data_IF_657828596276
#
_entry.id   IF_657828596276
#
_cell.length_a   1.000
_cell.length_b   1.000
_cell.length_c   1.000
_cell.angle_alpha   90.00
_cell.angle_beta   90.00
_cell.angle_gamma   90.00
#
_symmetry.space_group_name_H-M   'P 1'
#
loop_
_entity.id
_entity.type
_entity.pdbx_description
1 polymer ?
#
# COMPACT_ATOMS: atom_id res chain seq x y z
N UNK A 1 -21.52 -24.46 -19.79
CA UNK A 1 -20.91 -23.51 -18.93
C UNK A 1 -19.61 -23.04 -19.48
N UNK A 2 -19.85 -21.78 -19.26
CA UNK A 2 -18.45 -21.01 -19.70
C UNK A 2 -17.35 -21.11 -19.05
N UNK A 3 -15.79 -22.10 -19.07
CA UNK A 3 -14.53 -22.28 -18.54
C UNK A 3 -14.55 -20.92 -18.13
N UNK A 4 -14.42 -19.94 -17.92
CA UNK A 4 -14.42 -18.82 -16.95
C UNK A 4 -14.94 -18.17 -16.41
N UNK A 5 -15.96 -18.46 -16.23
CA UNK A 5 -17.07 -18.39 -14.70
C UNK A 5 -16.82 -19.07 -13.51
N UNK A 6 -15.89 -20.33 -14.11
CA UNK A 6 -15.84 -21.15 -12.88
C UNK A 6 -13.97 -20.96 -12.13
N UNK A 7 -13.64 -20.63 -13.39
CA UNK A 7 -12.11 -20.20 -13.52
C UNK A 7 -12.39 -18.64 -12.22
N UNK A 8 -13.16 -17.86 -12.53
CA UNK A 8 -13.46 -16.59 -11.71
C UNK A 8 -13.59 -17.00 -10.50
N UNK A 9 -14.51 -17.91 -9.88
CA UNK A 9 -15.13 -18.24 -8.94
C UNK A 9 -14.32 -19.42 -8.08
N UNK A 10 -13.54 -20.06 -8.67
CA UNK A 10 -12.10 -20.82 -8.01
C UNK A 10 -10.88 -19.30 -7.47
N UNK A 11 -10.59 -18.60 -8.68
CA UNK A 11 -9.48 -17.17 -8.46
C UNK A 11 -10.57 -16.55 -6.84
N UNK A 12 -11.57 -16.33 -6.58
CA UNK A 12 -12.11 -15.27 -5.98
C UNK A 12 -12.39 -16.10 -4.48
N UNK A 13 -12.31 -17.42 -4.80
CA UNK A 13 -13.10 -17.78 -3.16
C UNK A 13 -10.74 -19.26 -2.61
N UNK A 14 -10.14 -18.85 -3.76
CA UNK A 14 -8.77 -19.42 -3.51
C UNK A 14 -8.17 -18.50 -2.28
N UNK A 15 -8.19 -17.46 -2.25
CA UNK A 15 -7.13 -16.38 -1.29
C UNK A 15 -7.56 -16.98 0.05
N UNK A 16 -7.15 -16.65 1.21
CA UNK A 16 -6.93 -16.82 2.35
C UNK A 16 -6.88 -15.62 2.78
N UNK A 17 -7.40 -14.94 4.26
CA UNK A 17 -6.76 -14.07 4.60
C UNK A 17 -5.82 -14.28 6.31
N UNK A 18 -5.67 -12.88 6.76
CA UNK A 18 -4.78 -12.78 8.23
C UNK A 18 -5.44 -11.22 8.36
N UNK A 19 -5.23 -11.13 9.88
CA UNK A 19 -4.66 -10.22 10.59
C UNK A 19 -3.80 -9.19 10.35
N UNK A 20 -3.23 -8.02 10.41
CA UNK A 20 -2.27 -7.49 10.49
C UNK A 20 -2.17 -6.86 12.10
N UNK A 21 -1.06 -6.56 12.28
CA UNK A 21 -0.33 -6.24 13.86
C UNK A 21 -1.83 -5.14 13.66
N UNK A 22 -1.85 -4.17 13.24
CA UNK A 22 -3.23 -2.92 13.25
C UNK A 22 -4.51 -3.37 13.56
N UNK A 23 -5.06 -4.70 13.64
CA UNK A 23 -5.99 -5.68 13.75
C UNK A 23 -7.03 -5.40 11.50
N UNK A 24 -6.23 -5.31 10.93
CA UNK A 24 -6.97 -5.13 9.42
C UNK A 24 -6.93 -6.47 8.69
N UNK A 25 -8.26 -6.59 7.72
CA UNK A 25 -7.77 -8.13 6.91
C UNK A 25 -6.68 -7.69 6.02
N UNK A 26 -5.66 -8.19 6.02
CA UNK A 26 -5.19 -8.57 4.91
C UNK A 26 -4.63 -10.03 3.95
N UNK A 27 -5.28 -9.55 2.92
CA UNK A 27 -5.83 -10.66 2.45
C UNK A 27 -3.57 -11.77 1.95
N UNK A 28 -3.91 -13.02 1.92
CA UNK A 28 -2.98 -13.87 1.44
C UNK A 28 -1.93 -13.61 0.05
N UNK A 29 -0.45 -13.49 0.04
CA UNK A 29 0.51 -13.38 -0.83
C UNK A 29 0.14 -14.19 -1.98
N UNK A 30 0.56 -13.04 -2.90
CA UNK A 30 0.67 -14.52 -4.55
C UNK A 30 1.76 -15.66 -4.00
N UNK A 31 2.97 -15.05 -3.55
CA UNK A 31 3.65 -16.11 -3.13
C UNK A 31 3.72 -17.26 -2.27
N UNK A 32 2.71 -16.97 -1.65
CA UNK A 32 2.27 -18.20 0.05
C UNK A 32 1.34 -18.63 -1.12
N UNK A 33 0.10 -18.53 -2.00
CA UNK A 33 -0.62 -19.24 -2.36
C UNK A 33 0.41 -20.11 -3.81
N UNK A 34 1.15 -19.70 -4.31
CA UNK A 34 2.16 -20.65 -4.57
C UNK A 34 2.62 -21.50 -4.39
N UNK A 35 3.29 -21.50 -3.00
CA UNK A 35 3.68 -22.42 -2.17
C UNK A 35 2.67 -23.13 -1.51
N UNK A 36 1.18 -22.89 -1.67
CA UNK A 36 0.41 -23.91 -1.88
C UNK A 36 -0.36 -24.81 -2.64
N UNK A 37 0.38 -24.49 -3.89
CA UNK A 37 0.17 -24.86 -5.12
C UNK A 37 -1.16 -24.30 -6.09
N UNK A 38 -1.17 -23.40 -5.14
CA UNK A 38 -2.38 -22.48 -6.19
C UNK A 38 -1.97 -21.58 -6.87
N UNK A 39 -2.54 -21.59 -7.93
CA UNK A 39 -2.01 -20.38 -9.01
C UNK A 39 -2.74 -19.13 -8.76
N UNK A 40 -1.80 -17.97 -9.47
CA UNK A 40 -2.19 -16.60 -9.02
C UNK A 40 -3.75 -16.36 -9.63
N UNK A 41 -4.52 -15.35 -8.55
CA UNK A 41 -5.21 -15.03 -9.33
C UNK A 41 -5.78 -13.92 -10.19
N UNK A 42 -5.29 -13.86 -11.39
CA UNK A 42 -5.48 -12.73 -12.36
C UNK A 42 -6.58 -12.66 -12.46
N UNK A 43 -7.42 -13.16 -12.28
CA UNK A 43 -8.96 -12.68 -13.11
C UNK A 43 -9.64 -11.66 -12.04
N UNK A 44 -9.47 -12.29 -10.73
CA UNK A 44 -10.02 -11.84 -9.30
C UNK A 44 -9.07 -10.56 -9.47
N UNK A 45 -8.06 -10.57 -9.46
CA UNK A 45 -7.66 -9.39 -9.17
C UNK A 45 -7.43 -8.25 -10.36
N UNK A 46 -7.92 -8.47 -11.82
CA UNK A 46 -7.91 -7.51 -12.51
C UNK A 46 -10.04 -7.25 -12.00
N UNK A 47 -10.69 -7.66 -11.56
CA UNK A 47 -11.81 -7.42 -11.27
C UNK A 47 -11.93 -6.55 -10.14
N UNK A 48 -10.96 -7.01 -9.18
CA UNK A 48 -10.59 -6.14 -7.67
C UNK A 48 -10.06 -4.68 -8.46
N UNK A 49 -9.45 -4.43 -9.63
CA UNK A 49 -9.04 -2.99 -10.04
C UNK A 49 -9.62 -2.45 -10.35
N UNK A 50 -10.90 -2.82 -10.84
CA UNK A 50 -12.20 -1.81 -11.60
C UNK A 50 -13.01 -1.53 -10.47
N UNK A 51 -12.54 -1.88 -9.07
CA UNK A 51 -13.28 -1.33 -7.77
C UNK A 51 -12.49 -0.27 -7.15
N UNK A 52 -10.87 -0.33 -7.22
CA UNK A 52 -10.05 0.67 -7.25
C UNK A 52 -10.35 2.63 -7.56
N UNK A 53 -10.59 3.11 -6.01
CA UNK A 53 -10.71 4.57 -5.89
C UNK A 53 -9.38 5.48 -6.18
N UNK A 54 -9.34 6.42 -6.33
CA UNK A 54 -8.34 6.99 -5.96
C UNK A 54 -8.41 8.01 -4.65
N UNK A 55 -7.90 7.42 -3.43
CA UNK A 55 -7.65 7.83 -2.17
C UNK A 55 -6.43 9.28 -1.83
N UNK A 56 -6.97 9.83 -1.41
CA UNK A 56 -6.33 11.93 -1.44
C UNK A 56 -5.27 11.26 -0.15
N UNK A 57 -4.13 11.48 -0.25
CA UNK A 57 -3.29 11.46 0.65
C UNK A 57 -3.73 11.88 1.80
N UNK A 58 -3.64 11.78 2.88
CA UNK A 58 -3.77 12.03 4.36
C UNK A 58 -3.20 13.75 4.10
N UNK A 59 -4.06 14.74 3.97
CA UNK A 59 -3.08 15.81 4.10
C UNK A 59 -2.09 16.18 5.71
N UNK A 60 -0.84 15.40 5.11
CA UNK A 60 0.12 15.88 5.77
C UNK A 60 0.24 17.91 5.79
N UNK A 61 -0.63 18.13 6.98
CA UNK A 61 0.07 19.46 7.16
C UNK A 61 1.57 19.67 7.14
N UNK A 62 1.94 20.21 5.92
CA UNK A 62 3.44 20.64 5.89
C UNK A 62 3.51 21.52 7.12
N UNK A 63 4.19 21.05 8.65
CA UNK A 63 4.76 21.91 9.52
C UNK A 63 5.66 23.06 8.55
N UNK A 64 5.54 24.39 8.52
CA UNK A 64 6.42 25.18 7.96
C UNK A 64 7.62 24.66 8.54
N UNK A 65 8.62 24.67 8.11
CA UNK A 65 9.91 24.80 8.29
C UNK A 65 9.97 26.46 7.92
N UNK A 66 9.54 26.92 9.12
CA UNK A 66 10.74 28.36 9.39
C UNK A 66 12.22 28.13 9.06
N UNK A 67 13.52 28.58 8.20
CA UNK A 67 14.38 28.36 8.13
C UNK A 67 14.74 29.48 9.48
N UNK A 68 15.10 29.14 10.18
CA UNK A 68 16.04 30.11 11.23
C UNK A 68 17.17 29.98 10.50
N UNK A 69 17.19 30.71 10.06
CA UNK A 69 18.48 31.59 9.43
C UNK A 69 18.82 32.51 10.54
N UNK A 70 20.18 31.50 11.39
CA UNK A 70 20.95 31.81 12.22
C UNK A 70 21.85 33.49 12.15
N UNK A 71 20.84 34.61 11.94
CA UNK A 71 22.13 35.66 11.79
C UNK A 71 22.93 35.23 12.53
N UNK A 72 24.05 35.19 11.77
CA UNK A 72 25.35 35.58 12.23
C UNK A 72 25.65 36.39 13.67
N UNK A 73 25.94 35.67 14.91
CA UNK A 73 25.73 37.15 15.36
C UNK A 73 26.82 37.74 15.19
N UNK A 74 26.65 39.25 15.33
CA UNK A 74 27.13 40.18 14.98
C UNK A 74 28.77 40.54 15.37
N UNK A 75 29.27 39.33 16.17
CA UNK A 75 30.35 39.50 17.37
C UNK A 75 31.37 38.82 16.51
N UNK A 76 31.52 37.63 15.36
CA UNK A 76 32.30 37.16 14.73
C UNK A 76 33.61 37.68 14.13
N UNK A 77 32.92 38.95 14.16
CA UNK A 77 33.95 40.04 13.22
C UNK A 77 34.77 40.67 14.23
N UNK A 78 35.27 40.37 15.16
CA UNK A 78 35.63 41.08 16.19
C UNK A 78 37.07 40.41 16.75
N UNK A 79 37.69 38.82 15.96
CA UNK A 79 38.31 37.80 16.10
C UNK A 79 39.05 37.48 15.17
N UNK A 80 38.88 37.64 14.34
CA UNK A 80 39.94 37.38 13.13
C UNK A 80 39.98 38.12 12.00
#
# INVERSE_FOLDING_TARGET
IHQTEIDLAAELTGPMYKFDPSNRIMLEKKDEMKKRGLRSPDLADALSLTFAEHVAAPHQSMQSFEPMFVTPDDNILDNW
#
